data_IF_282389843714
#
_entry.id   IF_282389843714
#
_cell.length_a   1.000
_cell.length_b   1.000
_cell.length_c   1.000
_cell.angle_alpha   90.00
_cell.angle_beta   90.00
_cell.angle_gamma   90.00
#
_symmetry.space_group_name_H-M   'P 1'
#
loop_
_entity.id
_entity.type
_entity.pdbx_description
1 polymer ?
#
# COMPACT_ATOMS: atom_id res chain seq x y z
N UNK A 1 -31.51 33.51 18.35
CA UNK A 1 -30.69 32.73 19.19
C UNK A 1 -30.99 30.86 18.65
N UNK A 2 -29.75 30.77 17.90
CA UNK A 2 -30.29 29.44 17.85
C UNK A 2 -29.26 28.71 16.48
N UNK A 3 -27.86 30.51 16.27
CA UNK A 3 -27.20 29.45 14.96
C UNK A 3 -25.90 28.57 15.27
N UNK A 4 -25.93 28.33 16.43
CA UNK A 4 -24.64 27.80 16.67
C UNK A 4 -24.16 25.94 16.02
N UNK A 5 -26.02 25.40 15.83
CA UNK A 5 -26.14 24.54 15.14
C UNK A 5 -25.39 23.93 14.20
N UNK A 6 -25.45 24.71 13.34
CA UNK A 6 -25.39 24.22 11.59
C UNK A 6 -23.72 24.36 11.51
N UNK A 7 -22.41 25.29 12.39
CA UNK A 7 -21.71 25.55 12.11
C UNK A 7 -20.69 24.14 12.71
N UNK A 8 -20.78 23.97 13.75
CA UNK A 8 -20.32 22.28 14.31
C UNK A 8 -20.31 21.23 13.17
N UNK A 9 -22.24 20.83 12.63
CA UNK A 9 -21.77 19.80 12.26
C UNK A 9 -21.24 19.79 11.21
N UNK A 10 -20.94 20.68 9.94
CA UNK A 10 -19.88 20.94 8.85
C UNK A 10 -18.44 20.30 9.12
N UNK A 11 -18.03 21.00 9.80
CA UNK A 11 -16.68 21.07 10.44
C UNK A 11 -16.86 19.31 11.37
N UNK A 12 -17.67 18.78 12.06
CA UNK A 12 -17.80 17.41 12.37
C UNK A 12 -17.69 16.22 10.90
N UNK A 13 -18.24 16.50 9.93
CA UNK A 13 -18.60 15.35 9.07
C UNK A 13 -17.29 15.51 8.34
N UNK A 14 -16.58 17.03 8.04
CA UNK A 14 -15.13 17.31 7.67
C UNK A 14 -13.87 16.36 8.97
N UNK A 15 -14.04 16.50 9.82
CA UNK A 15 -13.23 15.79 10.54
C UNK A 15 -13.06 14.19 10.19
N UNK A 16 -14.52 13.86 9.96
CA UNK A 16 -14.81 12.37 10.31
C UNK A 16 -14.45 11.67 8.40
N UNK A 17 -15.03 12.64 8.35
CA UNK A 17 -14.31 12.12 6.43
C UNK A 17 -12.52 12.07 6.10
N UNK A 18 -11.73 13.19 6.44
CA UNK A 18 -10.46 12.78 6.94
C UNK A 18 -10.14 11.99 7.18
N UNK A 19 -10.41 11.89 8.78
CA UNK A 19 -10.28 10.68 9.68
C UNK A 19 -10.40 9.15 8.93
N UNK A 20 -11.49 8.96 8.65
CA UNK A 20 -11.72 8.05 7.49
C UNK A 20 -10.59 7.45 6.41
N UNK A 21 -10.12 9.17 5.55
CA UNK A 21 -9.62 8.83 4.34
C UNK A 21 -7.88 8.78 4.46
N UNK A 22 -7.57 9.39 6.12
CA UNK A 22 -6.50 9.18 6.65
C UNK A 22 -5.97 7.92 6.62
N UNK A 23 -7.12 7.08 7.93
CA UNK A 23 -6.62 5.69 7.79
C UNK A 23 -6.72 4.79 6.62
N UNK A 24 -7.92 5.08 5.57
CA UNK A 24 -7.96 4.40 4.60
C UNK A 24 -6.41 4.56 3.28
N UNK A 25 -6.00 5.70 3.59
CA UNK A 25 -4.73 5.75 3.51
C UNK A 25 -3.23 5.38 3.67
N UNK A 26 -3.53 5.23 5.34
CA UNK A 26 -2.46 4.43 5.82
C UNK A 26 -2.75 3.02 5.91
N UNK A 27 -3.97 2.38 5.38
CA UNK A 27 -3.86 1.24 5.26
C UNK A 27 -3.72 0.64 4.23
N UNK A 28 -3.91 1.44 3.15
CA UNK A 28 -3.82 1.27 1.68
C UNK A 28 -2.06 1.31 1.63
N UNK A 29 -1.18 2.29 2.33
CA UNK A 29 0.06 2.55 1.99
C UNK A 29 0.69 1.14 3.05
N UNK A 30 0.01 0.90 3.60
CA UNK A 30 0.53 -0.66 4.26
C UNK A 30 0.49 -1.89 3.42
N UNK A 31 -0.80 -1.75 2.87
CA UNK A 31 -1.02 -3.05 2.15
C UNK A 31 0.20 -3.08 0.73
N UNK A 32 0.18 -1.69 0.30
CA UNK A 32 0.94 -1.56 -1.34
C UNK A 32 3.03 -2.18 -1.12
N UNK A 33 2.90 -1.38 0.60
CA UNK A 33 4.22 -2.03 0.86
C UNK A 33 4.35 -3.52 1.69
N UNK A 34 3.73 -3.95 1.59
CA UNK A 34 3.77 -5.20 2.16
C UNK A 34 3.22 -6.09 0.21
N UNK A 35 2.77 -5.70 -0.02
CA UNK A 35 3.18 -6.52 -1.31
C UNK A 35 4.14 -6.16 -2.57
N UNK A 36 5.24 -4.97 -2.06
CA UNK A 36 6.43 -4.82 -2.75
C UNK A 36 7.18 -5.44 -2.05
N UNK A 37 7.09 -6.04 -0.34
CA UNK A 37 7.93 -6.23 0.68
C UNK A 37 7.96 -7.82 0.39
N UNK A 38 6.53 -8.45 -0.01
CA UNK A 38 6.37 -9.79 -0.47
C UNK A 38 7.32 -10.26 -2.07
N UNK A 39 6.91 -9.29 -3.08
CA UNK A 39 7.54 -9.27 -4.27
C UNK A 39 9.43 -9.60 -4.23
N UNK A 40 9.66 -8.13 -3.89
CA UNK A 40 10.96 -8.25 -3.58
C UNK A 40 11.50 -9.27 -2.72
N UNK A 41 11.01 -10.04 -1.93
CA UNK A 41 11.14 -11.85 -1.53
C UNK A 41 11.49 -12.73 -1.68
N UNK A 42 10.69 -12.22 -3.44
CA UNK A 42 10.24 -13.57 -4.28
C UNK A 42 11.13 -12.90 -5.28
N UNK A 43 11.01 -11.83 -5.83
CA UNK A 43 11.81 -11.63 -6.75
C UNK A 43 13.59 -11.65 -6.70
N UNK A 44 13.78 -12.88 -7.56
CA UNK A 44 15.25 -13.44 -8.11
C UNK A 44 15.86 -14.54 -6.70
N UNK A 45 14.33 -14.87 -6.33
CA UNK A 45 14.81 -16.20 -5.82
C UNK A 45 14.56 -17.46 -6.36
N UNK A 46 15.29 -18.41 -7.04
CA UNK A 46 15.28 -19.71 -7.84
C UNK A 46 15.57 -20.96 -6.68
N UNK A 47 15.16 -21.86 -6.98
CA UNK A 47 15.75 -23.12 -6.11
C UNK A 47 16.13 -24.12 -7.07
N UNK A 48 17.31 -24.25 -7.38
CA UNK A 48 17.33 -25.55 -8.12
C UNK A 48 17.66 -26.91 -7.25
N UNK A 49 16.71 -27.51 -7.89
CA UNK A 49 16.75 -29.03 -7.11
C UNK A 49 17.10 -29.67 -8.06
N UNK A 50 18.48 -30.74 -7.36
CA UNK A 50 18.64 -31.74 -8.50
C UNK A 50 18.70 -33.33 -7.45
N UNK A 51 17.80 -34.19 -8.19
CA UNK A 51 16.97 -35.28 -7.61
C UNK A 51 18.01 -36.25 -8.62
N UNK A 52 18.65 -37.11 -8.13
CA UNK A 52 19.84 -38.24 -8.03
C UNK A 52 19.62 -39.39 -6.85
N UNK A 53 19.33 -41.00 -7.41
CA UNK A 53 19.58 -41.88 -6.43
C UNK A 53 20.41 -42.38 -5.78
N UNK A 54 21.54 -41.91 -6.16
CA UNK A 54 23.00 -41.97 -5.70
C UNK A 54 23.71 -40.69 -4.90
N UNK A 55 24.13 -40.47 -3.83
CA UNK A 55 24.85 -39.75 -3.13
C UNK A 55 25.83 -39.08 -4.11
N UNK A 56 26.63 -39.88 -4.39
CA UNK A 56 28.08 -39.47 -4.90
C UNK A 56 27.60 -38.46 -6.68
N UNK A 57 26.72 -39.37 -7.24
CA UNK A 57 26.54 -38.56 -8.13
C UNK A 57 25.78 -37.29 -7.87
N UNK A 58 24.85 -37.38 -7.03
CA UNK A 58 24.12 -35.99 -6.86
C UNK A 58 24.83 -35.00 -6.40
N UNK A 59 26.17 -34.94 -5.63
CA UNK A 59 26.78 -34.16 -5.26
C UNK A 59 28.07 -33.52 -6.24
N UNK A 60 28.51 -34.71 -6.82
CA UNK A 60 29.06 -34.05 -8.04
C UNK A 60 28.75 -33.21 -9.45
N UNK A 61 26.90 -33.57 -9.14
CA UNK A 61 25.62 -32.60 -10.05
C UNK A 61 25.88 -31.54 -9.12
N UNK A 62 25.60 -31.19 -8.48
CA UNK A 62 25.40 -30.41 -7.87
C UNK A 62 26.95 -29.42 -7.54
N UNK A 63 27.85 -29.76 -7.34
CA UNK A 63 29.10 -28.84 -8.04
C UNK A 63 29.47 -28.65 -9.20
N UNK A 64 28.76 -29.10 -9.85
CA UNK A 64 28.99 -29.00 -11.36
C UNK A 64 27.86 -27.40 -12.06
N UNK A 65 26.66 -27.77 -11.43
CA UNK A 65 25.58 -26.76 -11.19
C UNK A 65 25.79 -25.46 -10.50
N UNK A 66 26.48 -25.96 -9.29
CA UNK A 66 26.81 -24.57 -8.64
C UNK A 66 28.08 -23.64 -9.51
N UNK A 67 28.91 -24.25 -10.45
CA UNK A 67 29.97 -24.10 -10.74
C UNK A 67 29.65 -23.35 -12.13
N UNK A 68 28.46 -23.58 -12.38
CA UNK A 68 27.98 -22.84 -13.71
C UNK A 68 27.04 -21.76 -13.35
N UNK A 69 26.17 -21.96 -11.80
CA UNK A 69 25.18 -20.39 -11.59
C UNK A 69 26.42 -19.29 -11.25
N UNK A 70 27.73 -20.08 -10.44
CA UNK A 70 28.20 -18.47 -10.19
C UNK A 70 28.90 -17.96 -11.34
N UNK A 71 29.20 -18.25 -12.58
CA UNK A 71 29.87 -18.07 -13.65
C UNK A 71 28.47 -17.35 -14.23
N UNK A 72 27.50 -17.22 -13.98
CA UNK A 72 26.26 -16.45 -14.70
C UNK A 72 26.35 -14.91 -14.41
N UNK A 73 26.36 -13.96 -15.28
CA UNK A 73 26.01 -12.71 -15.01
C UNK A 73 24.70 -12.24 -14.36
N UNK A 74 23.80 -13.01 -14.30
CA UNK A 74 22.47 -12.86 -13.63
C UNK A 74 22.29 -13.60 -12.50
N UNK A 75 23.58 -14.05 -11.95
CA UNK A 75 23.08 -14.57 -10.45
C UNK A 75 23.94 -13.56 -9.31
N UNK A 76 23.78 -13.26 -8.66
CA UNK A 76 24.04 -12.50 -7.41
C UNK A 76 25.12 -13.41 -6.46
N UNK A 77 24.10 -14.46 -6.24
CA UNK A 77 24.65 -15.36 -5.33
C UNK A 77 24.15 -17.05 -5.55
N UNK A 78 25.01 -17.94 -5.70
CA UNK A 78 24.45 -19.15 -5.27
C UNK A 78 25.05 -19.96 -4.18
N UNK A 79 24.21 -20.57 -3.23
CA UNK A 79 24.24 -21.54 -1.98
C UNK A 79 24.48 -22.85 -1.87
N UNK A 80 24.84 -23.55 -1.96
CA UNK A 80 23.97 -25.04 -1.39
C UNK A 80 23.78 -24.78 -0.36
N UNK A 81 22.41 -25.57 -0.41
CA UNK A 81 21.99 -26.20 1.17
C UNK A 81 22.61 -27.39 1.82
N UNK A 82 22.93 -27.46 2.89
CA UNK A 82 23.38 -28.35 3.51
C UNK A 82 22.63 -29.60 3.68
N UNK A 83 22.71 -30.68 3.32
CA UNK A 83 21.68 -31.52 3.60
C UNK A 83 21.97 -32.29 5.16
N UNK A 84 22.36 -31.74 5.66
CA UNK A 84 22.25 -31.80 7.61
C UNK A 84 20.79 -30.84 7.87
N UNK A 85 20.78 -29.41 7.32
CA UNK A 85 20.14 -28.84 7.82
C UNK A 85 18.73 -29.06 7.13
N UNK A 86 18.59 -29.80 5.51
CA UNK A 86 17.62 -30.09 5.27
C UNK A 86 16.46 -31.40 5.84
N UNK A 87 17.77 -32.23 6.40
CA UNK A 87 17.45 -33.35 7.42
C UNK A 87 16.49 -32.69 8.90
N UNK A 88 17.06 -31.27 9.05
CA UNK A 88 16.51 -30.87 10.41
C UNK A 88 15.43 -30.29 10.38
N UNK A 89 15.07 -29.98 8.87
CA UNK A 89 13.74 -29.16 8.52
C UNK A 89 12.64 -30.10 8.34
N UNK A 90 13.39 -31.48 7.77
CA UNK A 90 12.53 -32.35 7.41
C UNK A 90 11.90 -33.18 8.75
N UNK A 91 12.59 -33.52 9.92
CA UNK A 91 12.57 -34.12 11.27
C UNK A 91 11.39 -33.90 11.73
N UNK A 92 10.51 -32.50 12.47
CA UNK A 92 9.13 -32.53 12.71
C UNK A 92 8.14 -33.32 12.00
N UNK A 93 8.24 -33.65 10.64
CA UNK A 93 7.19 -33.93 9.97
C UNK A 93 7.55 -35.83 9.46
N UNK A 94 8.52 -35.94 9.56
CA UNK A 94 8.81 -36.99 9.00
C UNK A 94 10.12 -38.34 10.23
N UNK A 95 9.91 -37.66 11.50
CA UNK A 95 10.48 -38.37 12.82
C UNK A 95 12.04 -38.31 12.11
N UNK A 96 12.59 -39.06 13.31
CA UNK A 96 13.65 -39.10 13.51
C UNK A 96 14.07 -40.54 12.73
N UNK A 97 13.58 -41.04 11.71
CA UNK A 97 13.74 -42.40 11.17
C UNK A 97 13.65 -41.98 9.63
N UNK A 98 13.37 -41.17 9.30
CA UNK A 98 13.23 -40.49 7.60
C UNK A 98 14.93 -40.69 7.04
N UNK A 99 16.28 -40.43 7.95
CA UNK A 99 17.63 -40.65 7.89
C UNK A 99 17.58 -42.85 7.13
N UNK A 100 17.06 -43.23 8.17
CA UNK A 100 16.45 -44.87 8.39
C UNK A 100 15.85 -45.51 7.11
N UNK A 101 15.38 -44.86 6.68
CA UNK A 101 14.18 -45.10 5.63
C UNK A 101 14.88 -45.16 3.95
N UNK A 102 16.32 -44.81 3.96
CA UNK A 102 16.76 -44.53 2.67
C UNK A 102 16.56 -43.61 1.54
N UNK A 103 15.56 -42.67 2.11
CA UNK A 103 15.17 -41.72 0.92
C UNK A 103 15.98 -41.09 0.64
N UNK A 104 16.19 -40.95 -0.87
CA UNK A 104 17.09 -39.98 -1.41
C UNK A 104 16.53 -38.26 -1.54
N UNK A 105 17.09 -37.94 -0.34
CA UNK A 105 16.53 -36.30 -0.16
C UNK A 105 17.96 -36.09 -1.20
N UNK A 106 16.78 -35.00 -2.00
CA UNK A 106 17.18 -33.78 -3.28
C UNK A 106 18.22 -33.09 -2.60
N UNK A 107 19.08 -32.38 -3.67
CA UNK A 107 20.32 -31.76 -3.28
C UNK A 107 19.56 -30.49 -4.03
N UNK A 108 19.71 -29.45 -3.23
CA UNK A 108 18.95 -28.29 -2.95
C UNK A 108 19.92 -27.10 -3.21
N UNK A 109 19.94 -26.02 -4.10
CA UNK A 109 21.01 -24.82 -4.27
C UNK A 109 20.02 -23.49 -4.62
N UNK A 110 20.13 -22.37 -3.54
CA UNK A 110 19.76 -21.49 -3.77
C UNK A 110 20.22 -20.59 -4.26
N UNK A 111 19.73 -19.70 -5.46
CA UNK A 111 20.20 -18.99 -6.43
C UNK A 111 19.64 -17.50 -6.35
N UNK A 112 20.02 -15.94 -6.08
CA UNK A 112 19.75 -15.15 -5.90
C UNK A 112 20.27 -14.56 -7.13
N UNK A 113 19.21 -14.28 -7.94
CA UNK A 113 19.61 -13.40 -9.29
C UNK A 113 19.82 -12.21 -8.89
N UNK A 114 20.69 -11.23 -10.07
CA UNK A 114 20.73 -10.18 -10.08
C UNK A 114 19.54 -9.47 -10.26
N UNK A 115 18.57 -9.63 -11.02
CA UNK A 115 17.51 -9.04 -11.84
C UNK A 115 16.42 -10.35 -11.66
N UNK A 116 15.28 -9.93 -11.35
CA UNK A 116 13.80 -10.47 -11.52
C UNK A 116 13.07 -10.83 -13.02
N UNK A 117 13.87 -10.21 -13.91
CA UNK A 117 13.66 -10.10 -15.44
C UNK A 117 13.26 -11.60 -15.89
N UNK A 118 11.62 -12.38 -16.26
CA UNK A 118 11.74 -13.29 -16.92
C UNK A 118 12.90 -13.56 -17.95
N UNK A 119 13.60 -12.87 -18.82
CA UNK A 119 14.56 -13.42 -19.23
C UNK A 119 15.65 -13.81 -19.16
N UNK A 120 16.39 -13.26 -17.74
CA UNK A 120 17.12 -14.19 -16.82
C UNK A 120 16.85 -14.82 -16.11
N UNK A 121 15.40 -15.43 -15.74
CA UNK A 121 15.41 -16.58 -15.21
C UNK A 121 15.31 -17.26 -16.46
N UNK A 122 14.52 -17.02 -17.60
CA UNK A 122 14.92 -18.17 -18.59
C UNK A 122 16.24 -18.90 -18.93
N UNK A 123 17.14 -17.84 -18.90
CA UNK A 123 18.71 -18.19 -19.15
C UNK A 123 19.31 -18.74 -18.50
N UNK A 124 19.14 -18.43 -17.20
CA UNK A 124 19.86 -19.21 -15.92
C UNK A 124 18.86 -20.95 -15.53
N UNK A 125 17.83 -20.92 -16.01
CA UNK A 125 16.81 -21.92 -16.29
C UNK A 125 17.87 -23.18 -17.53
N UNK A 126 17.97 -22.50 -18.48
CA UNK A 126 18.43 -23.02 -19.89
C UNK A 126 20.28 -23.31 -19.12
N UNK A 127 20.89 -22.74 -18.64
CA UNK A 127 22.34 -22.82 -18.08
C UNK A 127 22.64 -24.17 -17.50
N UNK A 128 21.24 -23.96 -16.21
CA UNK A 128 21.08 -25.50 -15.28
C UNK A 128 20.74 -26.74 -16.02
N UNK A 129 19.80 -26.34 -16.88
CA UNK A 129 19.37 -27.76 -18.03
C UNK A 129 20.17 -28.29 -18.48
N UNK A 130 21.28 -27.52 -19.45
CA UNK A 130 22.63 -27.95 -19.61
C UNK A 130 23.75 -28.31 -19.41
N UNK A 131 23.74 -27.86 -18.16
CA UNK A 131 24.59 -28.32 -16.88
C UNK A 131 24.37 -29.88 -16.56
N UNK A 132 23.05 -30.01 -16.55
CA UNK A 132 22.79 -31.10 -15.50
C UNK A 132 21.42 -31.51 -15.94
N UNK A 133 20.71 -32.45 -16.77
CA UNK A 133 19.12 -32.88 -16.92
C UNK A 133 18.35 -33.19 -16.26
N UNK A 134 19.28 -33.78 -14.79
CA UNK A 134 18.78 -33.98 -13.80
C UNK A 134 18.36 -33.09 -12.94
N UNK A 135 18.52 -31.82 -12.99
CA UNK A 135 18.60 -29.95 -12.15
C UNK A 135 17.28 -29.75 -12.90
N UNK A 136 16.27 -29.67 -11.77
CA UNK A 136 14.44 -29.22 -11.96
C UNK A 136 14.96 -27.62 -11.21
N UNK A 137 14.79 -27.00 -12.08
CA UNK A 137 14.48 -25.24 -11.36
C UNK A 137 12.94 -25.28 -11.09
N UNK A 138 13.36 -24.75 -10.08
CA UNK A 138 11.96 -24.70 -9.22
C UNK A 138 11.30 -22.81 -9.11
N UNK A 139 10.95 -22.07 -9.78
CA UNK A 139 10.67 -21.10 -9.48
C UNK A 139 9.62 -20.46 -8.15
N UNK A 140 10.23 -20.15 -7.07
CA UNK A 140 9.31 -20.52 -5.74
C UNK A 140 7.86 -19.24 -6.08
N UNK A 141 8.29 -18.25 -6.92
CA UNK A 141 7.80 -17.26 -7.44
C UNK A 141 6.11 -17.57 -7.67
N UNK A 142 5.40 -18.61 -8.30
CA UNK A 142 4.29 -19.26 -8.84
C UNK A 142 3.00 -19.40 -7.67
N UNK A 143 3.70 -19.91 -6.63
CA UNK A 143 2.68 -20.00 -5.34
C UNK A 143 2.04 -19.28 -4.65
N UNK A 144 2.83 -17.87 -4.62
CA UNK A 144 2.43 -16.49 -3.74
C UNK A 144 2.03 -15.34 -5.11
N UNK A 145 2.13 -15.46 -6.17
CA UNK A 145 1.56 -14.64 -6.74
C UNK A 145 -0.02 -14.32 -7.00
N UNK A 146 -0.94 -15.42 -6.54
CA UNK A 146 -1.85 -15.07 -6.19
C UNK A 146 -2.35 -13.66 -4.78
N UNK A 147 -1.37 -14.37 -4.15
CA UNK A 147 -1.52 -13.17 -2.73
C UNK A 147 -0.65 -12.14 -2.92
N UNK A 148 0.06 -11.60 -3.75
CA UNK A 148 0.83 -10.47 -4.45
C UNK A 148 -0.27 -9.42 -4.83
N UNK A 149 -1.06 -10.41 -6.15
CA UNK A 149 -2.28 -9.54 -6.59
C UNK A 149 -3.26 -9.41 -5.75
N UNK A 150 -3.55 -10.06 -4.68
CA UNK A 150 -4.55 -9.87 -3.59
C UNK A 150 -4.47 -8.78 -2.76
N UNK A 151 -3.40 -8.54 -2.29
CA UNK A 151 -2.65 -6.84 -1.78
C UNK A 151 -2.49 -5.74 -2.61
N UNK A 152 -2.25 -6.16 -4.08
CA UNK A 152 -2.32 -5.00 -5.07
C UNK A 152 -4.29 -4.42 -5.14
N UNK A 153 -4.58 -5.55 -5.13
CA UNK A 153 -5.90 -5.14 -5.70
C UNK A 153 -6.83 -4.27 -4.16
N UNK A 154 -6.55 -4.99 -3.11
CA UNK A 154 -6.97 -4.37 -1.73
C UNK A 154 -6.09 -2.75 -1.91
N UNK A 155 -5.08 -2.43 -2.30
CA UNK A 155 -4.24 -1.36 -2.54
C UNK A 155 -5.05 -0.37 -3.38
N UNK A 156 -5.38 -1.26 -4.69
CA UNK A 156 -6.43 -0.46 -5.48
C UNK A 156 -7.67 0.18 -5.03
N UNK A 157 -8.13 -0.79 -4.20
CA UNK A 157 -9.30 -0.40 -3.44
C UNK A 157 -9.54 0.69 -2.26
N UNK A 158 -8.44 0.67 -2.13
CA UNK A 158 -8.35 1.81 -0.75
C UNK A 158 -8.15 3.10 -1.60
N UNK A 159 -7.93 2.92 -2.62
CA UNK A 159 -7.33 4.17 -3.82
C UNK A 159 -8.63 4.68 -3.84
N UNK A 160 -9.56 3.54 -4.36
CA UNK A 160 -10.97 3.99 -4.64
C UNK A 160 -12.03 4.37 -3.83
N UNK A 161 -11.56 4.19 -2.66
CA UNK A 161 -12.05 4.31 -1.33
C UNK A 161 -11.89 5.70 -1.21
N UNK A 162 -10.58 6.20 -1.31
CA UNK A 162 -10.23 7.25 -0.62
C UNK A 162 -10.71 8.54 -1.84
N UNK A 163 -11.00 8.13 -3.55
CA UNK A 163 -11.55 8.81 -4.36
C UNK A 163 -12.67 9.26 -4.36
N UNK A 164 -13.46 7.95 -3.64
CA UNK A 164 -15.15 7.83 -3.40
C UNK A 164 -15.32 9.05 -1.81
N UNK A 165 -14.51 9.46 -0.96
CA UNK A 165 -14.94 10.18 -0.09
C UNK A 165 -14.22 11.86 -0.41
N UNK A 166 -13.51 11.54 -1.45
CA UNK A 166 -13.06 13.17 -1.63
C UNK A 166 -14.53 13.18 -2.82
N UNK A 167 -14.90 12.98 -3.27
CA UNK A 167 -16.30 12.99 -4.35
C UNK A 167 -16.84 13.48 -3.12
N UNK A 168 -17.40 12.62 -2.21
CA UNK A 168 -18.33 13.01 -0.89
C UNK A 168 -18.64 14.06 -0.28
N UNK A 169 -16.88 14.09 0.00
CA UNK A 169 -16.82 15.67 0.61
C UNK A 169 -17.00 16.66 -0.23
N UNK A 170 -16.68 17.04 -1.38
CA UNK A 170 -17.18 17.82 -2.31
C UNK A 170 -18.41 18.09 -2.18
N UNK A 171 -19.62 16.78 -2.87
CA UNK A 171 -20.46 17.07 -2.33
C UNK A 171 -21.28 17.22 -0.99
N UNK A 172 -21.27 17.03 -0.37
CA UNK A 172 -21.50 17.68 0.91
C UNK A 172 -20.99 19.24 0.91
N UNK A 173 -19.59 19.51 0.58
CA UNK A 173 -19.48 21.07 0.89
C UNK A 173 -20.43 22.06 0.06
N UNK A 174 -20.57 21.49 -1.64
CA UNK A 174 -21.70 22.00 -2.45
C UNK A 174 -22.95 22.43 -1.47
N UNK A 175 -23.59 20.95 -1.16
CA UNK A 175 -24.46 21.09 -0.76
C UNK A 175 -24.68 22.19 0.64
N UNK A 176 -24.31 22.28 1.44
CA UNK A 176 -23.77 23.23 2.48
C UNK A 176 -23.94 24.34 2.07
N UNK A 177 -22.80 24.44 0.81
CA UNK A 177 -23.01 26.09 0.52
C UNK A 177 -24.23 26.30 -0.15
N UNK A 178 -24.87 25.64 -0.38
CA UNK A 178 -25.88 25.92 -1.43
C UNK A 178 -27.22 26.32 0.04
N UNK A 179 -27.37 25.36 0.93
CA UNK A 179 -28.34 25.60 1.86
C UNK A 179 -27.96 26.74 2.50
N UNK A 180 -26.76 27.05 2.57
CA UNK A 180 -26.45 28.27 3.08
C UNK A 180 -26.91 29.45 2.69
N UNK A 181 -26.51 29.89 1.14
CA UNK A 181 -27.04 30.90 0.47
C UNK A 181 -28.23 31.04 0.58
N UNK A 182 -29.65 29.63 0.36
CA UNK A 182 -30.86 29.76 0.21
C UNK A 182 -31.30 30.04 1.13
N UNK A 183 -30.78 29.79 2.86
CA UNK A 183 -31.14 30.70 3.88
C UNK A 183 -31.06 31.90 4.36
N UNK A 184 -29.78 32.72 3.54
CA UNK A 184 -29.51 33.85 4.19
C UNK A 184 -29.74 34.49 2.29
N UNK A 185 -30.99 34.05 1.34
CA UNK A 185 -30.77 35.11 0.71
C UNK A 185 -31.12 36.15 0.47
N UNK A 186 -32.24 36.17 1.75
CA UNK A 186 -33.43 37.50 1.81
C UNK A 186 -31.95 39.04 2.47
N UNK A 187 -31.19 38.09 3.02
CA UNK A 187 -29.99 38.97 3.58
C UNK A 187 -28.86 39.64 2.60
N UNK A 188 -29.01 38.61 1.44
CA UNK A 188 -27.90 39.02 0.57
C UNK A 188 -28.46 39.60 -0.03
N UNK A 189 -29.65 40.24 -0.67
CA UNK A 189 -30.78 40.63 -1.27
C UNK A 189 -30.80 42.37 -1.12
N UNK A 190 -30.56 42.23 0.55
CA UNK A 190 -30.47 43.93 1.20
C UNK A 190 -29.45 44.27 1.06
N UNK A 191 -28.17 43.48 1.30
CA UNK A 191 -26.85 43.87 1.28
C UNK A 191 -26.34 44.21 -0.22
N UNK A 192 -26.91 43.56 -1.32
CA UNK A 192 -26.75 43.44 -2.68
C UNK A 192 -27.65 45.03 -3.03
N UNK A 193 -29.05 46.01 -2.64
CA UNK A 193 -29.24 46.40 -3.45
C UNK A 193 -28.42 48.06 -2.22
N UNK A 194 -28.10 47.76 -1.39
CA UNK A 194 -26.82 48.59 -0.64
C UNK A 194 -25.46 48.40 -1.48
N UNK A 195 -25.64 48.00 -2.79
CA UNK A 195 -24.61 48.30 -3.35
C UNK A 195 -22.78 46.82 -3.20
N UNK A 196 -23.30 46.09 -2.40
CA UNK A 196 -22.28 45.07 -2.09
C UNK A 196 -22.33 44.39 -3.40
N UNK A 197 -21.06 43.62 -3.91
CA UNK A 197 -20.53 43.03 -5.34
C UNK A 197 -20.55 41.68 -4.85
N UNK A 198 -21.02 40.67 -6.15
CA UNK A 198 -20.87 39.37 -5.43
C UNK A 198 -19.48 38.56 -5.11
N UNK A 199 -18.72 39.25 -5.65
CA UNK A 199 -17.17 38.49 -5.04
C UNK A 199 -16.78 39.10 -3.32
N UNK A 200 -17.39 39.92 -2.61
CA UNK A 200 -18.08 40.23 -1.33
C UNK A 200 -18.52 38.94 -0.81
N UNK A 201 -19.90 38.92 -1.33
CA UNK A 201 -20.08 37.48 -0.71
C UNK A 201 -19.79 35.79 -0.27
N UNK A 202 -18.77 36.22 -1.87
CA UNK A 202 -18.53 34.68 -2.46
C UNK A 202 -17.03 34.78 -1.17
N UNK A 203 -16.39 35.91 -0.93
CA UNK A 203 -15.45 35.49 0.25
C UNK A 203 -15.79 35.42 1.04
N UNK A 204 -17.07 35.78 1.79
CA UNK A 204 -17.04 35.58 3.29
C UNK A 204 -17.66 33.78 3.27
N UNK A 205 -18.10 33.60 2.59
CA UNK A 205 -18.74 31.95 2.72
C UNK A 205 -17.70 31.86 2.52
N UNK A 206 -16.60 31.60 1.24
CA UNK A 206 -15.36 30.77 1.48
C UNK A 206 -14.23 31.14 2.57
N UNK A 207 -14.34 32.32 3.17
CA UNK A 207 -13.52 32.41 4.41
C UNK A 207 -14.16 31.52 5.48
N UNK A 208 -15.54 31.19 5.74
CA UNK A 208 -16.20 30.25 6.58
C UNK A 208 -16.07 29.45 6.52
N UNK A 209 -16.17 28.14 5.19
CA UNK A 209 -15.88 27.32 4.55
C UNK A 209 -14.49 27.00 5.43
N UNK A 210 -13.66 27.57 4.52
CA UNK A 210 -12.08 27.73 5.16
C UNK A 210 -11.80 27.23 6.49
N UNK A 211 -12.66 28.13 7.10
CA UNK A 211 -12.17 27.83 8.69
C UNK A 211 -12.77 26.45 9.38
N UNK A 212 -14.23 26.19 8.70
CA UNK A 212 -15.04 24.70 9.24
C UNK A 212 -14.05 23.73 8.22
N UNK A 213 -13.40 23.65 7.62
CA UNK A 213 -12.64 23.06 7.23
C UNK A 213 -11.11 22.49 7.52
N UNK A 214 -10.78 23.60 8.01
CA UNK A 214 -9.23 23.73 8.81
C UNK A 214 -9.76 23.28 10.38
N UNK A 215 -10.54 23.14 10.79
CA UNK A 215 -10.95 23.30 12.45
C UNK A 215 -10.97 21.61 12.06
N UNK A 216 -11.96 21.38 11.20
CA UNK A 216 -12.01 19.36 10.73
C UNK A 216 -11.08 19.31 10.08
N UNK A 217 -10.43 19.90 10.05
CA UNK A 217 -8.98 18.92 9.18
C UNK A 217 -7.96 18.95 10.35
N UNK A 218 -7.78 19.56 11.37
CA UNK A 218 -6.79 19.30 12.38
C UNK A 218 -7.53 18.28 13.37
N UNK A 219 -9.20 18.73 13.81
CA UNK A 219 -9.71 17.35 14.26
C UNK A 219 -9.33 16.07 14.01
N UNK A 220 -9.37 15.81 12.60
CA UNK A 220 -9.89 14.14 12.12
C UNK A 220 -8.19 13.97 11.39
N UNK A 221 -7.56 14.82 11.39
CA UNK A 221 -5.65 14.57 10.96
C UNK A 221 -5.20 14.26 12.36
N UNK A 222 -5.79 14.62 13.53
CA UNK A 222 -5.24 14.69 14.91
C UNK A 222 -5.25 12.94 15.52
N UNK A 223 -6.87 12.88 15.32
CA UNK A 223 -7.62 11.96 15.80
C UNK A 223 -7.13 10.51 14.64
N UNK A 224 -6.85 10.87 13.41
CA UNK A 224 -6.22 10.06 12.45
C UNK A 224 -4.93 9.15 13.08
N UNK A 225 -4.43 10.29 12.84
CA UNK A 225 -2.49 10.48 13.79
C UNK A 225 -2.55 9.51 15.43
N UNK A 226 -3.56 9.77 15.95
CA UNK A 226 -3.48 9.09 17.41
C UNK A 226 -3.71 7.49 17.43
N UNK A 227 -4.99 7.26 16.26
CA UNK A 227 -5.03 5.75 15.63
C UNK A 227 -4.12 4.88 14.61
N UNK A 228 -3.38 5.56 13.87
CA UNK A 228 -2.37 5.27 12.89
C UNK A 228 -1.37 4.75 13.85
N UNK A 229 -0.78 5.67 15.25
CA UNK A 229 0.04 5.45 15.99
C UNK A 229 -0.25 4.68 16.96
N UNK A 230 -1.24 4.48 17.38
CA UNK A 230 -1.53 2.72 18.33
C UNK A 230 -1.82 1.66 17.69
N UNK A 231 -2.21 1.70 16.21
CA UNK A 231 -2.12 0.84 15.53
C UNK A 231 -0.73 -0.02 15.12
N UNK A 232 0.51 0.93 14.89
CA UNK A 232 1.83 0.96 14.53
C UNK A 232 2.38 0.21 15.93
N UNK A 233 1.92 1.25 17.02
CA UNK A 233 2.84 0.62 17.78
C UNK A 233 2.52 -0.82 18.85
N UNK A 234 1.16 -1.16 18.12
CA UNK A 234 0.56 -3.15 18.27
C UNK A 234 1.15 -3.48 17.58
N UNK A 235 1.57 -3.70 16.41
CA UNK A 235 1.94 -4.07 15.01
C UNK A 235 3.72 -4.11 15.04
N UNK A 236 3.87 -3.00 16.15
CA UNK A 236 5.32 -3.30 16.48
C UNK A 236 5.91 -3.79 17.90
N UNK A 237 5.05 -4.04 18.44
CA UNK A 237 5.54 -5.18 19.63
C UNK A 237 5.63 -6.92 19.17
N UNK A 238 5.01 -6.76 17.75
CA UNK A 238 5.21 -8.30 17.63
C UNK A 238 6.27 -8.46 17.08
N UNK A 239 7.84 -8.80 17.12
CA UNK A 239 8.87 -8.82 17.20
C UNK A 239 8.79 -9.98 16.22
N UNK A 240 8.71 -9.45 14.54
CA UNK A 240 8.76 -9.94 13.56
C UNK A 240 9.49 -9.36 12.32
N UNK A 241 10.78 -10.12 11.82
CA UNK A 241 11.23 -9.44 10.67
C UNK A 241 10.81 -9.30 9.29
N UNK A 242 9.21 -10.05 9.32
CA UNK A 242 8.62 -9.65 8.13
C UNK A 242 7.71 -8.38 7.97
N UNK A 243 7.77 -7.73 9.74
CA UNK A 243 6.49 -6.59 10.03
C UNK A 243 7.64 -5.76 9.63
N UNK A 244 9.10 -5.49 9.27
CA UNK A 244 10.29 -4.34 9.61
C UNK A 244 9.66 -3.91 7.70
N UNK A 245 9.44 -4.43 6.82
CA UNK A 245 8.62 -4.34 5.27
C UNK A 245 7.44 -3.28 5.43
N UNK A 246 6.36 -3.87 6.60
CA UNK A 246 5.13 -2.83 6.37
C UNK A 246 5.52 -1.22 7.41
N UNK A 247 6.53 -1.23 7.48
CA UNK A 247 6.50 0.08 8.22
C UNK A 247 6.56 1.24 7.53
N UNK A 248 5.70 2.13 7.39
CA UNK A 248 5.41 3.62 7.19
C UNK A 248 6.90 3.84 6.71
N UNK A 249 7.49 4.56 5.86
CA UNK A 249 8.24 5.12 5.23
C UNK A 249 8.07 6.65 5.18
N UNK A 250 9.34 7.41 5.45
CA UNK A 250 9.19 8.98 5.84
C UNK A 250 8.39 9.67 4.26
N UNK A 251 8.46 8.62 3.08
CA UNK A 251 7.69 8.85 1.78
C UNK A 251 6.24 9.22 2.39
N UNK A 252 6.04 7.81 2.79
CA UNK A 252 4.55 7.62 2.97
C UNK A 252 3.96 8.70 4.28
N UNK A 253 4.99 9.21 5.22
CA UNK A 253 4.56 10.20 6.31
C UNK A 253 4.25 11.38 5.75
N UNK A 254 5.26 11.92 4.50
CA UNK A 254 4.80 13.09 4.02
C UNK A 254 3.54 13.26 2.98
N UNK A 255 3.28 12.16 2.50
CA UNK A 255 1.92 11.98 2.08
C UNK A 255 1.06 11.91 2.57
N UNK A 256 0.63 11.14 4.14
CA UNK A 256 -0.20 11.59 4.80
C UNK A 256 -0.41 12.03 5.84
N UNK A 257 0.83 13.30 5.67
CA UNK A 257 0.98 14.90 6.23
C UNK A 257 -0.10 16.04 4.99
N UNK A 258 0.50 15.48 3.75
CA UNK A 258 0.22 16.34 2.76
C UNK A 258 -1.63 16.34 2.34
N UNK A 259 -1.94 14.89 2.96
CA UNK A 259 -3.67 14.64 2.93
C UNK A 259 -4.68 15.51 3.17
N UNK A 260 -4.33 15.89 4.92
CA UNK A 260 -5.05 17.38 5.01
C UNK A 260 -5.17 18.23 4.58
N UNK A 261 -4.13 18.90 4.14
CA UNK A 261 -3.82 20.15 3.36
C UNK A 261 -4.66 20.58 1.68
N UNK A 262 -4.42 19.04 1.44
CA UNK A 262 -5.47 18.81 -0.03
C UNK A 262 -7.38 18.43 -0.05
N UNK A 263 -7.09 18.20 1.43
CA UNK A 263 -9.01 18.18 1.76
C UNK A 263 -8.91 19.66 2.15
N UNK A 264 -8.29 20.59 2.53
CA UNK A 264 -8.45 22.08 2.90
C UNK A 264 -8.75 22.61 1.47
N UNK A 265 -7.62 22.13 0.71
CA UNK A 265 -8.30 22.82 -0.71
C UNK A 265 -8.87 22.54 -1.34
N UNK A 266 -9.06 21.37 -1.45
CA UNK A 266 -10.53 21.21 -1.86
C UNK A 266 -12.12 21.74 -1.71
N UNK A 267 -11.98 21.39 -0.42
CA UNK A 267 -12.83 21.87 0.20
C UNK A 267 -13.51 23.42 0.10
N UNK A 268 -12.16 24.28 0.25
CA UNK A 268 -12.02 25.47 -0.79
C UNK A 268 -12.44 26.00 -2.15
N UNK A 269 -12.26 25.09 -2.67
CA UNK A 269 -12.19 24.92 -4.50
C UNK A 269 -13.25 24.32 -4.73
N UNK A 270 -14.19 23.49 -3.93
CA UNK A 270 -15.42 23.21 -3.94
C UNK A 270 -16.44 24.19 -3.76
N UNK A 271 -16.54 24.84 -1.96
CA UNK A 271 -17.01 26.23 -2.49
C UNK A 271 -17.05 27.41 -3.28
N UNK A 272 -15.58 27.37 -3.68
CA UNK A 272 -15.73 28.47 -4.83
C UNK A 272 -16.15 28.36 -6.12
N UNK A 273 -16.30 27.20 -6.46
CA UNK A 273 -16.98 26.05 -7.67
C UNK A 273 -18.43 26.22 -7.21
N UNK A 274 -18.99 26.20 -6.03
CA UNK A 274 -21.08 26.23 -5.75
C UNK A 274 -20.97 27.75 -5.90
N UNK A 275 -20.30 28.66 -5.41
CA UNK A 275 -20.49 29.92 -5.61
C UNK A 275 -20.56 30.15 -7.29
N UNK A 276 -19.49 30.12 -7.99
CA UNK A 276 -19.80 30.80 -9.54
C UNK A 276 -20.66 30.34 -9.66
N UNK A 277 -21.09 28.56 -9.95
CA UNK A 277 -22.02 28.05 -10.45
C UNK A 277 -23.74 28.20 -10.30
N UNK A 278 -23.83 29.10 -9.25
CA UNK A 278 -24.92 29.51 -8.38
C UNK A 278 -24.81 30.97 -9.65
N UNK A 279 -24.29 31.81 -9.35
CA UNK A 279 -24.10 32.97 -9.94
C UNK A 279 -24.67 32.85 -11.41
N UNK A 280 -24.30 31.82 -12.26
CA UNK A 280 -24.12 31.97 -13.61
C UNK A 280 -25.77 31.19 -13.45
N UNK A 281 -26.38 30.72 -12.81
CA UNK A 281 -27.74 30.44 -12.96
C UNK A 281 -28.88 31.52 -12.28
N UNK A 282 -28.50 32.91 -12.51
CA UNK A 282 -29.21 34.09 -12.04
C UNK A 282 -28.94 34.92 -12.76
N UNK A 283 -27.73 34.95 -13.68
CA UNK A 283 -27.32 35.70 -15.04
C UNK A 283 -28.52 34.98 -16.38
#
# INVERSE_FOLDING_TARGET
>A
MDDGGGAHVMSWVIAIMLFLTLLAGAAGLATARAAGALDRQMAGRLTVQIVEGEAQRRDAAAAQVLGVLRAQPDVARATPVAQADLARMLQPWLGTDAEAAGLPVPALIDVDLTSDDTAAIARVRMAVTRASPAARVDAHATWLEPVGRLLDTAAWLAGAIILLMLVATMAVVMLAARAGLEAHRGTIEVIHMLGATDRQVARLFQRRIALDAGIGAVAGGVLAGAAILLIAGQVGALDSELLGGMRLGPGDMAMLIALPFGFVVLAVGAARLAVLRQMRRML
#
